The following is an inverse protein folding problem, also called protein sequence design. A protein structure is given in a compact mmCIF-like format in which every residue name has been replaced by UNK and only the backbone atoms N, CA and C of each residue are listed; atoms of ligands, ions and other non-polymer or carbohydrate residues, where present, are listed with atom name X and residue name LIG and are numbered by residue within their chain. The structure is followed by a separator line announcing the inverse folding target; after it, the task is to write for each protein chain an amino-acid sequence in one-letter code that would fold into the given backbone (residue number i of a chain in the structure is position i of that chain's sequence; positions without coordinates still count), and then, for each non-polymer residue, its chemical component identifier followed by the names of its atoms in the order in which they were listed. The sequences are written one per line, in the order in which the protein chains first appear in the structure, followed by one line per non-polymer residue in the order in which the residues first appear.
data_IF_575015255678
#
_entry.id   IF_575015255678
#
_cell.length_a   1.000
_cell.length_b   1.000
_cell.length_c   1.000
_cell.angle_alpha   90.00
_cell.angle_beta   90.00
_cell.angle_gamma   90.00
#
_symmetry.space_group_name_H-M   'P 1'
#
loop_
_entity.id
_entity.type
_entity.pdbx_description
1 polymer ?
#
# COMPACT_ATOMS: atom_id res chain seq x y z
N UNK A 1 12.42 4.28 4.40
CA UNK A 1 12.51 5.33 5.35
C UNK A 1 13.13 4.92 6.46
N UNK A 2 14.52 5.02 6.50
CA UNK A 2 15.35 4.49 7.80
C UNK A 2 15.06 5.66 8.62
N UNK A 3 14.86 5.03 9.88
CA UNK A 3 14.83 5.77 11.23
C UNK A 3 15.06 4.81 12.32
N UNK A 4 16.49 5.37 12.90
CA UNK A 4 17.23 4.82 14.14
C UNK A 4 16.14 4.92 15.11
N UNK A 5 16.23 4.50 16.32
CA UNK A 5 16.58 4.35 17.71
C UNK A 5 15.54 4.23 18.63
N UNK A 6 15.54 2.81 19.70
CA UNK A 6 15.62 2.69 20.75
C UNK A 6 14.36 1.94 21.49
N UNK A 7 14.37 0.89 21.18
CA UNK A 7 13.16 -0.14 22.34
C UNK A 7 12.18 0.12 22.65
N UNK A 8 12.01 0.66 23.81
CA UNK A 8 11.04 1.39 24.74
C UNK A 8 9.97 2.32 24.56
N UNK A 9 10.39 3.19 22.88
CA UNK A 9 9.67 3.83 22.15
C UNK A 9 8.65 3.65 21.16
N UNK A 10 9.36 1.92 21.34
CA UNK A 10 8.82 0.97 19.68
C UNK A 10 7.32 0.75 20.36
N UNK A 11 6.89 0.25 21.51
CA UNK A 11 6.30 -0.63 21.87
C UNK A 11 5.10 0.22 22.38
N UNK A 12 4.97 2.00 22.80
CA UNK A 12 4.08 2.85 22.61
C UNK A 12 3.63 3.21 21.17
N UNK A 13 4.92 3.18 20.27
CA UNK A 13 3.92 3.68 18.93
C UNK A 13 3.20 2.55 18.48
N UNK A 14 2.93 1.05 18.73
CA UNK A 14 2.57 0.24 17.75
C UNK A 14 1.20 0.06 18.57
N UNK A 15 0.71 1.05 19.59
CA UNK A 15 -0.90 1.13 20.24
C UNK A 15 -1.72 1.76 19.03
N UNK A 16 -1.06 3.07 18.96
CA UNK A 16 -1.59 4.39 18.63
C UNK A 16 -0.96 4.83 17.19
N UNK A 17 0.01 4.80 16.29
CA UNK A 17 0.93 5.07 15.91
C UNK A 17 1.12 4.04 14.58
N UNK A 18 1.09 2.78 14.79
CA UNK A 18 1.71 1.80 13.71
C UNK A 18 0.66 0.80 14.13
N UNK A 19 -0.79 0.83 14.47
CA UNK A 19 -1.59 -0.28 14.47
C UNK A 19 -1.49 -0.68 13.21
N UNK A 20 -1.46 -1.88 12.38
CA UNK A 20 -1.06 -2.19 11.20
C UNK A 20 -2.82 -2.70 10.36
N UNK A 21 -3.61 -2.67 11.20
CA UNK A 21 -4.95 -2.71 11.17
C UNK A 21 -5.73 -1.11 10.87
N UNK A 22 -4.85 -0.07 11.26
CA UNK A 22 -5.86 1.35 10.86
C UNK A 22 -4.98 1.58 9.53
N UNK A 23 -3.76 1.27 9.07
CA UNK A 23 -3.05 1.44 7.92
C UNK A 23 -3.25 0.41 6.71
N UNK A 24 -3.84 -1.21 7.27
CA UNK A 24 -4.32 -1.77 6.26
C UNK A 24 -5.88 -1.23 6.00
N UNK A 25 -6.65 -0.28 6.78
CA UNK A 25 -7.96 0.11 6.49
C UNK A 25 -7.38 1.36 5.76
N UNK A 26 -6.42 2.11 5.78
CA UNK A 26 -6.40 3.52 4.61
C UNK A 26 -6.22 2.57 3.27
N UNK A 27 -5.30 1.72 3.02
CA UNK A 27 -5.12 1.02 1.75
C UNK A 27 -6.20 0.07 0.87
N UNK A 28 -7.53 -0.33 1.44
CA UNK A 28 -8.48 -1.53 1.32
C UNK A 28 -9.73 -0.30 0.62
N UNK A 29 -9.68 0.85 0.20
CA UNK A 29 -10.89 1.29 -0.64
C UNK A 29 -10.93 0.51 -1.84
N UNK A 30 -10.26 -0.25 -2.93
CA UNK A 30 -10.78 -0.91 -3.16
C UNK A 30 -11.70 -1.93 -3.21
N UNK A 31 -10.87 -2.51 -2.08
CA UNK A 31 -11.58 -4.12 -2.02
C UNK A 31 -13.13 -3.58 -1.16
N UNK A 32 -13.37 -2.76 -0.36
CA UNK A 32 -14.53 -2.09 0.07
C UNK A 32 -15.54 -2.00 -1.22
N UNK A 33 -15.16 -0.93 -2.52
CA UNK A 33 -15.38 -0.68 -3.90
C UNK A 33 -16.60 -1.99 -4.55
N UNK A 34 -15.11 -3.09 -4.88
CA UNK A 34 -15.49 -4.19 -5.30
C UNK A 34 -16.63 -5.17 -4.63
N UNK A 35 -16.82 -5.58 -3.90
CA UNK A 35 -17.91 -6.17 -2.99
C UNK A 35 -19.59 -6.63 -4.09
N UNK A 36 -19.50 -5.61 -4.71
CA UNK A 36 -20.82 -5.71 -5.49
C UNK A 36 -21.16 -6.02 -6.61
N UNK A 37 -19.94 -6.50 -7.65
CA UNK A 37 -19.41 -7.73 -8.37
C UNK A 37 -18.23 -7.67 -8.89
N UNK A 38 -18.01 -8.93 -9.41
CA UNK A 38 -16.89 -9.94 -9.57
C UNK A 38 -16.54 -9.50 -10.94
N UNK A 39 -16.92 -8.50 -11.60
CA UNK A 39 -16.63 -8.02 -13.14
C UNK A 39 -15.52 -6.77 -12.91
N UNK A 40 -16.35 -5.80 -11.58
CA UNK A 40 -15.72 -5.14 -11.15
C UNK A 40 -14.43 -5.06 -10.97
N UNK A 41 -14.28 -5.82 -9.81
CA UNK A 41 -12.68 -6.59 -9.25
C UNK A 41 -11.85 -6.64 -10.14
N UNK A 42 -12.37 -7.31 -11.04
CA UNK A 42 -11.24 -8.14 -12.20
C UNK A 42 -10.47 -7.26 -12.98
N UNK A 43 -11.80 -5.76 -13.01
CA UNK A 43 -10.77 -5.03 -13.73
C UNK A 43 -10.43 -3.83 -13.04
N UNK A 44 -10.54 -3.75 -12.14
CA UNK A 44 -9.53 -2.98 -11.27
C UNK A 44 -8.21 -3.62 -10.43
N UNK A 45 -8.38 -5.16 -10.14
CA UNK A 45 -7.12 -6.00 -9.94
C UNK A 45 -5.76 -5.72 -11.35
N UNK A 46 -6.78 -6.01 -12.88
CA UNK A 46 -5.58 -6.12 -13.87
C UNK A 46 -5.49 -4.32 -13.85
N UNK A 47 -6.41 -3.11 -13.65
CA UNK A 47 -5.74 -2.42 -13.75
C UNK A 47 -4.58 -1.82 -12.65
N UNK A 48 -5.08 -1.91 -11.83
CA UNK A 48 -3.55 -1.87 -10.91
C UNK A 48 -2.79 -2.72 -10.92
N UNK A 49 -2.43 -3.74 -11.65
CA UNK A 49 -1.19 -4.25 -11.39
C UNK A 49 -0.55 -4.04 -12.63
N UNK A 50 -1.32 -3.35 -14.15
CA UNK A 50 -0.75 -2.69 -15.01
C UNK A 50 0.05 -1.19 -14.78
N UNK A 51 -0.84 -0.50 -13.40
CA UNK A 51 -0.20 0.58 -13.50
C UNK A 51 1.04 0.78 -12.36
N UNK A 52 1.37 -0.42 -11.56
CA UNK A 52 2.19 -0.93 -11.08
C UNK A 52 3.56 -0.68 -11.86
N UNK A 53 3.11 -1.92 -12.53
CA UNK A 53 4.39 -2.52 -13.33
C UNK A 53 4.88 -0.96 -14.18
N UNK A 54 4.17 -0.35 -14.71
CA UNK A 54 4.30 0.69 -15.67
C UNK A 54 4.80 2.11 -14.71
N UNK A 55 4.75 1.86 -13.43
CA UNK A 55 5.29 2.73 -12.57
C UNK A 55 6.69 2.31 -11.89
N UNK A 56 6.67 1.56 -11.79
CA UNK A 56 8.87 0.43 -11.63
C UNK A 56 9.39 0.48 -12.79
N UNK A 57 8.78 -0.07 -14.03
CA UNK A 57 9.39 0.43 -15.17
C UNK A 57 9.97 1.78 -15.29
N UNK A 58 8.80 2.87 -15.42
CA UNK A 58 9.28 4.24 -15.27
C UNK A 58 10.59 4.81 -14.24
N UNK A 59 10.10 4.43 -13.20
CA UNK A 59 11.39 4.88 -11.57
C UNK A 59 12.39 4.57 -12.39
N UNK A 60 12.38 3.33 -12.69
CA UNK A 60 13.53 2.41 -13.01
C UNK A 60 14.85 3.07 -14.06
N UNK A 61 13.44 3.69 -15.25
CA UNK A 61 14.81 4.29 -15.93
C UNK A 61 15.42 5.99 -15.53
N UNK A 62 14.27 6.36 -14.49
CA UNK A 62 14.80 7.71 -13.67
C UNK A 62 15.43 7.29 -13.13
N UNK A 63 15.97 6.28 -12.29
CA UNK A 63 17.30 6.45 -11.47
C UNK A 63 18.15 5.67 -12.14
N UNK A 64 17.91 5.32 -13.50
CA UNK A 64 19.55 5.15 -14.16
C UNK A 64 20.12 6.31 -15.20
N UNK A 65 18.91 7.40 -14.87
CA UNK A 65 19.78 8.66 -15.21
C UNK A 65 20.44 9.37 -13.78
#
# INVERSE_FOLDING_TARGET
MATKRSAGYELTKGIIKENPLLILMLGTCPALAVTTSAYNGLGMGIASTAVLLLSNVVISLLRKV
#
